data_IF_793872194301
#
_entry.id   IF_793872194301
#
_cell.length_a   1.000
_cell.length_b   1.000
_cell.length_c   1.000
_cell.angle_alpha   90.00
_cell.angle_beta   90.00
_cell.angle_gamma   90.00
#
_symmetry.space_group_name_H-M   'P 1'
#
loop_
_entity.id
_entity.type
_entity.pdbx_description
1 polymer ?
#
# COMPACT_ATOMS: atom_id res chain seq x y z
N UNK A 1 6.86 -33.17 58.79
CA UNK A 1 7.25 -31.97 57.98
C UNK A 1 7.12 -32.51 56.80
N UNK A 2 6.15 -32.05 55.65
CA UNK A 2 6.03 -32.44 54.31
C UNK A 2 6.45 -31.05 53.64
N UNK A 3 7.54 -30.88 52.90
CA UNK A 3 7.65 -29.77 52.05
C UNK A 3 6.68 -29.21 50.44
N UNK A 4 6.54 -28.21 50.60
CA UNK A 4 5.52 -27.66 49.25
C UNK A 4 6.59 -27.75 48.07
N UNK A 5 6.59 -28.18 46.80
CA UNK A 5 7.07 -27.65 45.72
C UNK A 5 7.07 -26.26 45.44
N UNK A 6 7.95 -25.53 44.84
CA UNK A 6 7.60 -24.04 44.42
C UNK A 6 6.84 -23.66 43.21
N UNK A 7 5.44 -23.18 42.88
CA UNK A 7 4.50 -23.01 42.02
C UNK A 7 5.44 -22.30 41.03
N UNK A 8 5.95 -22.78 39.68
CA UNK A 8 6.33 -21.97 38.77
C UNK A 8 5.48 -21.73 37.93
N UNK A 9 4.88 -20.44 37.88
CA UNK A 9 3.57 -19.90 37.00
C UNK A 9 4.45 -19.33 35.59
N UNK A 10 4.11 -20.47 34.49
CA UNK A 10 4.26 -19.81 33.33
C UNK A 10 3.61 -18.74 32.26
N UNK A 11 4.53 -17.74 33.10
CA UNK A 11 3.79 -16.52 32.16
C UNK A 11 3.79 -16.52 30.69
N UNK A 12 2.89 -17.03 29.90
CA UNK A 12 2.70 -17.03 28.49
C UNK A 12 2.22 -15.33 28.45
N UNK A 13 3.02 -14.67 27.50
CA UNK A 13 3.43 -13.69 27.12
C UNK A 13 2.13 -13.72 25.63
N UNK A 14 1.09 -13.57 25.34
CA UNK A 14 0.04 -13.72 24.46
C UNK A 14 0.63 -12.60 23.32
N UNK A 15 1.38 -12.74 22.60
CA UNK A 15 2.15 -11.69 21.45
C UNK A 15 0.55 -11.37 20.83
N UNK A 16 -0.27 -10.20 20.85
CA UNK A 16 -1.03 -10.19 20.24
C UNK A 16 -0.65 -9.90 18.42
N UNK A 17 -0.59 -10.76 18.07
CA UNK A 17 -0.33 -10.40 16.33
C UNK A 17 -1.78 -8.63 15.98
N UNK A 18 -1.20 -7.92 15.85
CA UNK A 18 -1.90 -6.82 15.00
C UNK A 18 -2.38 -7.13 13.69
N UNK A 19 -3.55 -7.29 13.90
CA UNK A 19 -4.15 -7.88 12.53
C UNK A 19 -3.53 -6.35 11.62
N UNK A 20 -3.53 -7.73 10.31
CA UNK A 20 -3.66 -6.75 8.73
C UNK A 20 -4.45 -5.86 8.76
N UNK A 21 -4.39 -4.63 8.71
CA UNK A 21 -5.78 -3.66 7.90
C UNK A 21 -5.32 -4.05 6.06
N UNK A 22 -6.64 -4.32 5.96
CA UNK A 22 -6.35 -4.89 4.61
C UNK A 22 -7.42 -4.82 3.70
N UNK A 23 -7.63 -4.74 2.39
CA UNK A 23 -8.65 -4.74 0.89
C UNK A 23 -8.69 -5.25 0.33
N UNK A 24 -9.80 -6.23 -0.04
CA UNK A 24 -9.18 -7.70 -0.77
C UNK A 24 -10.25 -7.49 -2.00
N UNK A 25 -11.10 -6.10 -2.02
CA UNK A 25 -12.14 -6.11 -3.19
C UNK A 25 -13.23 -6.95 -3.24
N UNK A 26 -13.35 -8.11 -2.30
CA UNK A 26 -14.05 -9.08 -2.76
C UNK A 26 -15.68 -8.44 -2.32
N UNK A 27 -16.13 -7.49 -1.82
CA UNK A 27 -16.97 -6.85 -1.96
C UNK A 27 -17.42 -5.81 -3.21
N UNK A 28 -16.47 -4.80 -3.07
CA UNK A 28 -16.86 -3.52 -4.30
C UNK A 28 -15.56 -3.31 -3.92
N UNK A 29 -15.53 -1.54 -4.32
CA UNK A 29 -14.30 -1.07 -4.45
C UNK A 29 -13.77 -0.45 -2.96
N UNK A 30 -14.56 -1.19 -1.78
CA UNK A 30 -14.04 -0.51 0.06
C UNK A 30 -13.90 0.58 0.32
N UNK A 31 -14.00 1.73 -0.92
CA UNK A 31 -13.83 3.33 -0.42
C UNK A 31 -12.74 3.60 -0.86
N UNK A 32 -11.95 2.56 -2.19
CA UNK A 32 -10.97 3.36 -2.71
C UNK A 32 -11.47 3.92 -3.79
N UNK A 33 -10.49 5.25 -3.97
CA UNK A 33 -10.62 6.18 -5.23
C UNK A 33 -9.87 6.65 -6.25
N UNK A 34 -10.00 7.07 -7.79
CA UNK A 34 -8.71 7.01 -8.46
C UNK A 34 -9.26 8.81 -8.68
N UNK A 35 -7.64 9.59 -9.03
CA UNK A 35 -7.70 10.86 -9.29
C UNK A 35 -6.48 10.55 -10.88
N UNK A 36 -6.72 11.72 -11.17
CA UNK A 36 -5.72 11.81 -12.42
C UNK A 36 -7.04 11.50 -13.67
N UNK A 37 -6.34 10.46 -14.22
CA UNK A 37 -7.54 9.99 -15.37
C UNK A 37 -8.38 8.90 -14.94
N UNK A 38 -9.29 8.79 -15.87
CA UNK A 38 -10.80 8.26 -15.75
C UNK A 38 -11.01 7.62 -14.49
N UNK A 39 -12.14 6.80 -14.26
CA UNK A 39 -12.72 6.58 -13.29
C UNK A 39 -12.43 5.06 -12.39
N UNK A 40 -12.29 5.04 -11.22
CA UNK A 40 -12.35 3.56 -10.45
C UNK A 40 -13.43 2.81 -11.04
N UNK A 41 -13.03 1.97 -11.40
CA UNK A 41 -14.26 0.70 -11.75
C UNK A 41 -13.40 -0.78 -10.89
N UNK A 42 -14.82 -1.29 -10.18
CA UNK A 42 -14.62 -3.10 -9.83
C UNK A 42 -14.27 -3.75 -11.02
N UNK A 43 -13.66 -4.91 -10.61
CA UNK A 43 -13.96 -5.89 -11.72
C UNK A 43 -13.84 -7.50 -11.12
N UNK A 44 -14.22 -8.19 -11.40
CA UNK A 44 -13.95 -9.81 -10.72
C UNK A 44 -12.84 -10.11 -11.01
N UNK A 45 -12.10 -10.09 -11.73
CA UNK A 45 -10.26 -9.86 -12.26
C UNK A 45 -9.41 -10.45 -11.52
N UNK A 46 -9.70 -10.21 -9.89
CA UNK A 46 -8.26 -10.10 -8.97
C UNK A 46 -7.42 -11.49 -8.92
N UNK A 47 -7.02 -11.47 -7.84
CA UNK A 47 -6.08 -12.10 -7.71
C UNK A 47 -5.59 -12.67 -6.28
N UNK A 48 -6.67 -13.89 -5.69
CA UNK A 48 -8.08 -14.14 -6.26
C UNK A 48 -9.41 -12.84 -5.89
N UNK A 49 -10.76 -13.27 -6.93
CA UNK A 49 -11.57 -12.29 -6.37
C UNK A 49 -12.02 -11.23 -6.84
N UNK A 50 -12.31 -9.85 -6.28
CA UNK A 50 -12.28 -8.59 -7.10
C UNK A 50 -11.02 -7.80 -7.10
N UNK A 51 -11.01 -6.66 -7.89
CA UNK A 51 -9.75 -5.83 -8.06
C UNK A 51 -10.65 -4.41 -8.45
N UNK A 52 -10.01 -3.15 -7.72
CA UNK A 52 -9.98 -1.67 -8.35
C UNK A 52 -9.29 -2.14 -9.80
N UNK A 53 -9.75 -1.65 -10.67
CA UNK A 53 -9.52 -1.47 -11.95
C UNK A 53 -9.60 -0.24 -12.51
N UNK A 54 -8.75 0.23 -13.57
CA UNK A 54 -8.70 2.00 -14.02
C UNK A 54 -8.45 1.37 -15.55
N UNK A 55 -9.14 1.87 -16.37
CA UNK A 55 -9.04 1.68 -18.37
C UNK A 55 -8.51 3.09 -18.41
N UNK A 56 -7.46 3.38 -19.21
CA UNK A 56 -6.44 4.83 -19.01
C UNK A 56 -7.42 5.00 -20.62
N UNK A 57 -7.61 5.99 -20.18
CA UNK A 57 -8.18 6.31 -22.04
C UNK A 57 -8.12 7.79 -22.50
N UNK A 58 -7.06 8.12 -21.61
CA UNK A 58 -7.02 9.87 -21.69
C UNK A 58 -5.13 9.99 -21.72
N UNK A 59 -5.35 11.28 -22.49
CA UNK A 59 -3.84 11.72 -22.59
C UNK A 59 -3.33 12.65 -21.68
N UNK A 60 -2.52 12.82 -21.00
CA UNK A 60 -1.70 13.57 -20.18
C UNK A 60 -1.47 13.56 -18.55
N UNK A 61 -2.53 12.73 -17.61
CA UNK A 61 -2.52 12.80 -16.07
C UNK A 61 -2.33 11.80 -15.78
N UNK A 62 -1.14 11.54 -14.88
CA UNK A 62 -0.85 10.75 -14.20
C UNK A 62 -2.04 10.18 -13.52
N UNK A 63 -2.49 9.03 -13.49
CA UNK A 63 -3.72 7.87 -12.66
C UNK A 63 -2.80 7.54 -11.56
N UNK A 64 -3.80 7.70 -10.31
CA UNK A 64 -3.40 7.04 -9.01
C UNK A 64 -4.60 6.82 -8.31
N UNK A 65 -4.56 5.83 -7.61
CA UNK A 65 -5.23 5.24 -6.45
C UNK A 65 -5.41 5.68 -5.22
N UNK A 66 -6.14 5.86 -4.78
CA UNK A 66 -6.18 6.81 -3.30
C UNK A 66 -6.63 5.95 -2.42
N UNK A 67 -5.85 5.22 -1.48
CA UNK A 67 -6.67 4.23 -0.62
C UNK A 67 -8.28 5.49 0.74
N UNK A 68 -8.83 4.18 1.17
CA UNK A 68 -10.10 4.24 1.46
C UNK A 68 -9.08 4.59 3.33
N UNK A 69 -9.87 6.00 4.16
CA UNK A 69 -9.40 6.34 5.34
C UNK A 69 -9.74 5.19 6.47
N UNK A 70 -9.76 4.10 6.00
CA UNK A 70 -9.93 2.99 7.49
C UNK A 70 -8.29 2.33 7.38
N UNK A 71 -7.48 3.09 6.31
CA UNK A 71 -6.10 2.26 5.77
C UNK A 71 -5.21 3.02 6.41
N UNK A 72 -6.00 4.82 6.88
CA UNK A 72 -4.67 5.76 7.22
C UNK A 72 -4.78 5.90 9.11
N UNK A 73 -4.30 6.89 8.88
CA UNK A 73 -4.14 7.64 10.74
C UNK A 73 -2.72 7.16 11.21
N UNK A 74 -2.87 7.20 12.31
CA UNK A 74 -1.44 6.91 13.28
C UNK A 74 -0.53 5.04 13.19
N UNK A 75 0.61 4.89 12.34
CA UNK A 75 1.14 4.17 12.02
C UNK A 75 2.01 4.15 12.79
N UNK A 76 2.65 5.05 14.15
CA UNK A 76 3.89 4.83 15.06
C UNK A 76 3.71 3.70 15.48
N UNK A 77 2.78 2.56 15.65
CA UNK A 77 2.93 1.45 16.13
C UNK A 77 3.83 0.46 15.24
N UNK A 78 3.72 0.71 14.03
CA UNK A 78 4.78 -0.07 13.23
C UNK A 78 5.95 -0.47 13.40
N UNK A 79 6.70 -1.33 13.44
CA UNK A 79 7.91 -1.71 13.44
C UNK A 79 8.51 -2.01 12.09
N UNK A 80 10.12 -2.05 11.95
CA UNK A 80 10.78 -2.19 10.97
C UNK A 80 10.43 -3.33 9.91
N UNK A 81 9.98 -4.76 10.93
CA UNK A 81 9.55 -5.80 10.31
C UNK A 81 8.01 -5.69 9.37
N UNK A 82 6.94 -4.41 9.85
CA UNK A 82 6.13 -4.57 9.17
C UNK A 82 6.27 -4.31 7.63
N UNK A 83 5.23 -4.24 6.93
CA UNK A 83 4.95 -4.05 5.13
C UNK A 83 3.84 -3.52 4.89
N UNK A 84 4.35 -2.23 4.15
CA UNK A 84 2.78 -2.28 3.28
C UNK A 84 3.17 -2.85 2.04
N UNK A 85 2.14 -3.53 1.17
CA UNK A 85 2.02 -4.42 0.10
C UNK A 85 0.84 -4.10 -0.34
N UNK A 86 0.94 -4.42 -1.98
CA UNK A 86 -0.38 -4.55 -2.83
C UNK A 86 -0.19 -5.81 -4.26
N UNK A 87 -1.06 -6.26 -4.40
CA UNK A 87 -0.57 -7.03 -5.70
C UNK A 87 -1.33 -6.09 -6.82
N UNK A 88 -0.26 -6.34 -7.98
CA UNK A 88 -0.32 -5.21 -9.29
C UNK A 88 -0.57 -6.02 -10.64
N UNK A 89 -1.68 -5.60 -11.65
CA UNK A 89 -1.68 -5.78 -12.70
C UNK A 89 -1.71 -5.25 -13.65
N UNK A 90 -0.76 -5.00 -15.18
CA UNK A 90 -0.27 -3.98 -15.74
C UNK A 90 -0.53 -4.68 -16.88
N UNK A 91 -1.62 -4.27 -17.60
CA UNK A 91 -1.65 -4.06 -19.22
C UNK A 91 -1.34 -2.83 -20.20
N UNK A 92 -0.67 -2.92 -20.93
CA UNK A 92 -0.67 -1.87 -21.92
C UNK A 92 -1.31 -2.69 -23.31
N UNK A 93 -2.74 -2.36 -24.05
CA UNK A 93 -3.45 -2.86 -25.22
C UNK A 93 -2.70 -1.84 -26.23
N UNK A 94 -3.01 -0.55 -26.58
CA UNK A 94 -2.93 0.03 -27.24
C UNK A 94 -2.40 1.82 -26.64
N UNK A 95 -1.86 1.98 -25.61
CA UNK A 95 -0.87 3.01 -25.26
C UNK A 95 0.76 2.87 -25.68
N UNK A 96 0.75 4.47 -25.63
CA UNK A 96 2.67 4.69 -26.06
C UNK A 96 3.78 3.84 -25.28
N UNK A 97 4.70 4.81 -24.86
CA UNK A 97 5.90 4.06 -24.54
C UNK A 97 5.70 3.35 -22.90
N UNK A 98 6.73 2.62 -22.60
CA UNK A 98 5.76 2.30 -20.96
C UNK A 98 7.14 3.49 -20.84
N UNK A 99 6.93 4.03 -19.32
CA UNK A 99 7.15 5.21 -18.67
C UNK A 99 6.91 4.14 -17.03
N UNK A 100 8.74 4.21 -16.77
CA UNK A 100 8.60 4.24 -15.27
C UNK A 100 8.11 4.73 -14.31
N UNK A 101 7.57 4.59 -13.05
CA UNK A 101 6.61 5.81 -12.49
C UNK A 101 7.78 6.07 -11.16
N UNK A 102 7.66 7.24 -11.28
CA UNK A 102 8.41 7.85 -10.38
C UNK A 102 8.30 7.37 -8.88
N UNK A 103 7.22 6.56 -8.52
CA UNK A 103 6.97 5.72 -7.47
C UNK A 103 5.92 5.31 -7.72
N UNK A 104 6.04 4.07 -6.77
CA UNK A 104 4.61 2.92 -6.85
C UNK A 104 3.86 3.72 -5.54
N UNK A 105 4.50 3.48 -4.02
CA UNK A 105 3.85 4.25 -2.73
C UNK A 105 4.14 5.69 -2.47
N UNK A 106 3.22 6.80 -2.36
CA UNK A 106 3.65 7.74 -1.36
C UNK A 106 2.50 7.95 -0.32
N UNK A 107 3.17 8.25 0.99
CA UNK A 107 2.05 8.62 1.95
C UNK A 107 2.73 10.04 2.79
N UNK A 108 1.79 10.83 2.88
CA UNK A 108 1.89 11.93 3.71
C UNK A 108 1.01 12.39 4.77
N UNK A 109 1.41 13.86 5.86
CA UNK A 109 0.32 13.93 6.98
C UNK A 109 1.29 14.76 6.90
N UNK A 110 0.28 15.64 8.57
CA UNK A 110 1.18 16.37 8.73
C UNK A 110 2.60 17.12 8.88
N UNK A 111 3.07 15.56 9.80
CA UNK A 111 4.40 15.32 9.65
C UNK A 111 5.40 14.98 8.90
N UNK A 112 4.74 14.71 7.71
CA UNK A 112 6.09 14.63 5.72
C UNK A 112 5.23 13.93 5.23
N UNK A 113 6.30 14.09 3.65
CA UNK A 113 5.87 12.92 3.11
C UNK A 113 6.96 12.36 2.58
N UNK A 114 6.55 10.94 2.29
CA UNK A 114 7.79 9.83 1.96
C UNK A 114 7.07 8.96 0.79
N UNK A 115 8.28 8.58 -0.43
CA UNK A 115 7.68 7.35 -1.12
C UNK A 115 8.51 6.41 -1.57
N UNK A 116 7.93 5.84 -1.95
CA UNK A 116 8.68 4.08 -1.97
C UNK A 116 9.28 3.49 -3.67
N UNK A 117 9.91 2.56 -4.17
CA UNK A 117 9.53 1.75 -5.46
C UNK A 117 9.68 2.87 -5.82
N UNK A 118 10.70 3.39 -6.50
CA UNK A 118 10.99 4.27 -7.52
C UNK A 118 11.45 3.55 -8.83
N UNK A 119 11.10 4.30 -9.91
CA UNK A 119 11.75 3.89 -11.15
C UNK A 119 11.17 2.65 -11.45
N UNK A 120 10.23 2.52 -10.98
CA UNK A 120 9.07 0.39 -11.16
C UNK A 120 8.44 0.78 -12.79
N UNK A 121 8.69 -0.28 -13.48
CA UNK A 121 8.08 -1.00 -14.53
C UNK A 121 7.04 -1.73 -13.96
N UNK A 122 5.72 -2.06 -14.19
CA UNK A 122 5.50 -3.46 -13.33
C UNK A 122 5.53 -4.51 -14.98
N UNK A 123 5.17 -5.80 -14.58
CA UNK A 123 5.45 -6.86 -15.62
C UNK A 123 4.02 -6.77 -16.21
N UNK A 124 4.34 -6.97 -18.14
CA UNK A 124 2.89 -7.02 -18.72
C UNK A 124 2.03 -8.50 -18.15
N UNK A 125 0.97 -7.90 -18.22
CA UNK A 125 -0.59 -9.10 -18.10
C UNK A 125 0.34 -9.85 -17.18
N UNK A 126 0.76 -9.64 -16.12
CA UNK A 126 0.76 -10.19 -15.02
C UNK A 126 0.76 -10.01 -13.59
N UNK A 127 0.00 -10.68 -12.69
CA UNK A 127 -0.37 -10.48 -11.32
C UNK A 127 1.02 -9.77 -10.52
N UNK A 128 1.47 -9.49 -9.96
CA UNK A 128 2.78 -9.35 -9.02
C UNK A 128 2.77 -8.43 -7.88
N UNK A 129 3.20 -8.73 -7.12
CA UNK A 129 3.28 -8.99 -5.65
C UNK A 129 4.15 -8.13 -5.36
N UNK A 130 3.55 -6.49 -4.84
CA UNK A 130 4.44 -5.49 -4.46
C UNK A 130 4.54 -5.43 -3.00
N UNK A 131 5.86 -5.15 -2.91
CA UNK A 131 6.12 -4.92 -0.78
C UNK A 131 7.25 -3.99 -0.64
N UNK A 132 6.26 -2.88 0.12
CA UNK A 132 7.81 -2.20 0.93
C UNK A 132 8.25 -2.45 2.17
N UNK A 133 9.06 -2.80 2.84
CA UNK A 133 9.30 -2.61 4.57
C UNK A 133 8.81 -1.02 5.28
N UNK A 134 8.48 -1.08 6.26
CA UNK A 134 8.13 0.42 6.80
C UNK A 134 9.56 0.82 8.02
N UNK A 135 10.81 0.36 7.25
CA UNK A 135 12.10 0.93 8.04
C UNK A 135 12.59 2.02 7.03
N UNK A 136 12.41 3.61 7.54
CA UNK A 136 12.78 4.45 6.91
C UNK A 136 13.73 4.55 5.54
N UNK A 137 14.71 3.38 5.68
CA UNK A 137 15.85 3.22 4.90
C UNK A 137 15.32 3.49 3.57
N UNK A 138 13.77 1.97 3.56
CA UNK A 138 13.43 2.03 2.19
C UNK A 138 12.48 2.85 1.75
N UNK A 139 12.41 3.98 2.22
CA UNK A 139 11.81 5.21 1.61
C UNK A 139 12.29 6.37 1.69
N UNK A 140 12.03 7.38 0.56
CA UNK A 140 12.90 8.44 0.22
C UNK A 140 12.02 9.36 0.94
N UNK A 141 12.30 10.43 1.90
CA UNK A 141 11.74 10.94 2.58
C UNK A 141 11.63 12.70 2.03
N UNK A 142 10.50 12.81 1.86
CA UNK A 142 10.47 14.35 0.72
C UNK A 142 10.62 15.51 1.69
N UNK A 143 9.97 15.31 2.88
CA UNK A 143 9.78 16.50 3.98
C UNK A 143 9.62 15.88 5.55
N UNK A 144 9.70 16.82 6.55
CA UNK A 144 9.32 16.58 7.93
C UNK A 144 10.24 15.10 8.28
N UNK A 145 9.67 14.42 9.28
CA UNK A 145 10.62 12.95 10.09
C UNK A 145 10.02 12.04 9.43
N UNK A 146 10.76 11.13 9.83
CA UNK A 146 9.79 9.41 9.24
C UNK A 146 9.06 9.64 10.51
N UNK A 147 9.14 9.55 12.12
CA UNK A 147 8.63 9.13 13.17
C UNK A 147 7.05 10.51 13.06
N UNK A 148 6.98 11.70 12.64
CA UNK A 148 6.31 12.56 12.52
C UNK A 148 5.01 11.73 11.49
N UNK A 149 5.76 11.79 10.51
CA UNK A 149 4.94 11.45 9.13
C UNK A 149 4.05 9.90 9.64
N UNK A 150 4.34 9.21 9.95
CA UNK A 150 3.80 7.90 10.89
C UNK A 150 2.98 8.25 12.05
N UNK A 151 3.32 9.56 12.75
CA UNK A 151 2.06 9.96 13.97
C UNK A 151 0.93 10.03 13.10
N UNK A 152 0.66 10.54 12.24
CA UNK A 152 -0.61 10.71 11.12
C UNK A 152 -0.39 10.44 9.78
N UNK A 153 -0.42 9.32 9.32
CA UNK A 153 -0.63 9.56 8.29
C UNK A 153 -2.31 9.70 7.17
N UNK A 154 -2.25 10.55 6.39
CA UNK A 154 -3.69 11.51 6.01
C UNK A 154 -3.84 10.91 4.52
N UNK A 155 -2.82 10.30 4.00
CA UNK A 155 -3.14 10.16 2.63
C UNK A 155 -2.07 8.89 2.23
N UNK A 156 -2.60 8.12 1.42
CA UNK A 156 -1.54 7.17 0.64
C UNK A 156 -2.48 6.79 -0.43
N UNK A 157 -1.32 7.07 -1.38
CA UNK A 157 -1.57 7.05 -3.04
C UNK A 157 -0.67 5.92 -3.85
N UNK A 158 -1.17 5.56 -4.65
CA UNK A 158 -0.44 3.94 -5.29
C UNK A 158 -0.65 4.67 -6.60
N UNK A 159 0.53 4.35 -7.42
CA UNK A 159 0.90 4.71 -9.17
C UNK A 159 -0.37 4.39 -10.00
N UNK A 160 -1.07 4.26 -10.70
CA UNK A 160 -1.74 3.51 -11.90
C UNK A 160 -1.50 3.34 -13.09
N UNK A 161 -0.42 4.64 -13.73
CA UNK A 161 0.78 4.86 -14.77
C UNK A 161 1.64 4.75 -15.21
N UNK A 162 1.76 3.79 -15.85
CA UNK A 162 3.18 3.74 -16.75
C UNK A 162 3.20 3.56 -18.42
N UNK A 163 2.29 4.12 -18.82
CA UNK A 163 2.43 4.48 -20.25
C UNK A 163 2.22 5.68 -20.87
N UNK A 164 2.96 6.04 -21.91
CA UNK A 164 2.39 7.51 -22.51
C UNK A 164 1.37 7.05 -23.12
N UNK A 165 0.19 7.99 -22.97
CA UNK A 165 -0.76 8.72 -23.92
C UNK A 165 -0.64 8.90 -24.81
#
# INVERSE_FOLDING_TARGET
MFSLPPLFALLCLVAWASAAVQTDFDAELEGWRVTGDNAAAWSGLGNPGGCLSVNDLAIGDDNRAIAPLVLLGNWSGLSNADTLSLDYFFQNTSGGAIVPAAYVFCIAGPGGAAHAIANYVPPQSAWTDLRVGMAAANWILESGTWGGLLADVNSLTIAGEFVTG
#
